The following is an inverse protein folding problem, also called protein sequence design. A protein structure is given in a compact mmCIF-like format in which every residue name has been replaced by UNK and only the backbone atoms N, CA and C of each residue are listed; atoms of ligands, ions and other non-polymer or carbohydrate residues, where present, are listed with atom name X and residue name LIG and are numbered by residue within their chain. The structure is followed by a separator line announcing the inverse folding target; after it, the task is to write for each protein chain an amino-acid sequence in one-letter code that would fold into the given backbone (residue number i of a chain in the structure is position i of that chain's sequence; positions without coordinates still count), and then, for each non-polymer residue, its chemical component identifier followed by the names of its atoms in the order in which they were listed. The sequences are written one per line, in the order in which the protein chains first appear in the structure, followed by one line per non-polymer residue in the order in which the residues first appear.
data_IF_020442992626
#
_entry.id   IF_020442992626
#
_cell.length_a   1.000
_cell.length_b   1.000
_cell.length_c   1.000
_cell.angle_alpha   90.00
_cell.angle_beta   90.00
_cell.angle_gamma   90.00
#
_symmetry.space_group_name_H-M   'P 1'
#
loop_
_entity.id
_entity.type
_entity.pdbx_description
1 polymer ?
#
# COMPACT_ATOMS: atom_id res chain seq x y z
N UNK A 1 102.85 29.41 21.86
CA UNK A 1 102.14 30.18 21.01
C UNK A 1 101.37 29.82 20.28
N UNK A 2 102.20 28.67 19.31
CA UNK A 2 101.62 27.80 17.70
C UNK A 2 100.57 26.94 18.29
N UNK A 3 100.14 26.06 19.33
CA UNK A 3 99.41 25.24 19.50
C UNK A 3 98.00 25.81 19.71
N UNK A 4 97.73 27.34 20.57
CA UNK A 4 96.33 28.28 20.50
C UNK A 4 96.07 28.18 19.25
N UNK A 5 96.52 28.57 17.98
CA UNK A 5 96.05 29.50 17.14
C UNK A 5 95.14 27.98 16.21
N UNK A 6 95.95 26.95 16.61
CA UNK A 6 95.51 25.85 15.79
C UNK A 6 94.26 25.12 16.27
N UNK A 7 93.86 25.24 17.50
CA UNK A 7 92.73 24.77 18.24
C UNK A 7 91.55 26.16 17.93
N UNK A 8 91.87 27.29 17.84
CA UNK A 8 90.73 28.22 17.83
C UNK A 8 90.30 27.86 16.27
N UNK A 9 91.04 27.65 15.38
CA UNK A 9 90.59 27.37 13.45
C UNK A 9 89.99 26.18 13.46
N UNK A 10 90.40 25.35 14.41
CA UNK A 10 90.08 23.58 14.21
C UNK A 10 88.21 24.21 15.01
N UNK A 11 88.13 24.36 15.93
CA UNK A 11 87.00 25.08 16.82
C UNK A 11 86.34 25.48 15.76
N UNK A 12 86.73 26.58 15.04
CA UNK A 12 85.44 27.25 13.84
C UNK A 12 85.44 26.75 12.74
N UNK A 13 86.23 25.75 12.26
CA UNK A 13 85.65 24.63 11.00
C UNK A 13 84.83 23.63 11.51
N UNK A 14 85.02 23.46 13.41
CA UNK A 14 83.41 22.56 13.82
C UNK A 14 82.23 23.47 13.76
N UNK A 15 82.50 24.54 14.46
CA UNK A 15 81.30 25.80 14.09
C UNK A 15 81.02 25.56 13.05
N UNK A 16 81.37 26.08 11.79
CA UNK A 16 81.06 25.84 10.58
C UNK A 16 80.04 24.66 10.13
N UNK A 17 81.08 23.65 9.81
CA UNK A 17 80.37 22.64 9.91
C UNK A 17 79.07 21.88 10.16
N UNK A 18 78.64 22.17 11.85
CA UNK A 18 77.64 22.02 12.55
C UNK A 18 76.27 23.12 11.93
N UNK A 19 76.76 24.88 11.62
CA UNK A 19 76.02 25.38 11.63
C UNK A 19 75.27 24.70 9.33
N UNK A 20 76.57 24.24 8.92
CA UNK A 20 75.63 23.87 7.88
C UNK A 20 74.97 22.89 7.90
N UNK A 21 75.28 21.88 8.26
CA UNK A 21 74.75 20.39 8.70
C UNK A 21 72.77 20.48 9.27
N UNK A 22 72.96 21.73 10.12
CA UNK A 22 72.07 22.37 10.60
C UNK A 22 70.90 22.46 9.81
N UNK A 23 71.84 23.66 9.03
CA UNK A 23 70.64 24.58 7.94
C UNK A 23 70.11 23.29 7.15
N UNK A 24 70.50 22.23 6.31
CA UNK A 24 70.64 21.08 5.66
C UNK A 24 69.82 20.31 6.40
N UNK A 25 69.59 20.17 7.54
CA UNK A 25 68.48 19.66 8.33
C UNK A 25 67.30 20.16 8.30
N UNK A 26 67.18 21.80 8.63
CA UNK A 26 66.11 22.65 8.22
C UNK A 26 65.68 22.60 7.05
N UNK A 27 66.14 22.64 6.25
CA UNK A 27 65.77 23.20 4.68
C UNK A 27 65.12 21.27 4.42
N UNK A 28 65.73 20.37 4.90
CA UNK A 28 65.18 19.09 4.46
C UNK A 28 63.91 19.13 5.64
N UNK A 29 64.33 19.26 6.62
CA UNK A 29 62.64 19.30 7.32
C UNK A 29 61.86 20.37 6.45
N UNK A 30 62.10 21.84 6.14
CA UNK A 30 60.93 22.24 5.40
C UNK A 30 60.52 21.64 4.02
N UNK A 31 61.10 21.21 3.49
CA UNK A 31 60.96 20.57 1.95
C UNK A 31 59.88 19.13 2.45
N UNK A 32 60.31 18.17 3.27
CA UNK A 32 59.84 17.60 3.77
C UNK A 32 58.48 18.08 4.18
N UNK A 33 58.19 19.09 5.17
CA UNK A 33 56.99 19.31 5.21
C UNK A 33 56.08 20.33 4.06
N UNK A 34 56.67 20.61 3.16
CA UNK A 34 55.82 21.53 2.26
C UNK A 34 56.04 20.06 1.10
N UNK A 35 56.23 19.08 0.84
CA UNK A 35 56.04 17.88 0.17
C UNK A 35 54.60 17.06 0.94
N UNK A 36 54.55 16.92 2.11
CA UNK A 36 53.78 16.35 3.01
C UNK A 36 52.06 17.28 2.56
N UNK A 37 52.70 18.20 2.25
CA UNK A 37 51.26 19.25 2.49
C UNK A 37 50.76 19.12 1.13
N UNK A 38 51.54 19.10 0.01
CA UNK A 38 51.10 19.02 -1.39
C UNK A 38 50.60 17.16 -1.26
N UNK A 39 50.98 16.67 -1.00
CA UNK A 39 50.96 15.05 -1.44
C UNK A 39 49.36 14.87 0.06
N UNK A 40 49.68 15.48 1.49
CA UNK A 40 48.52 15.77 2.31
C UNK A 40 47.10 15.76 1.45
N UNK A 41 47.30 17.23 0.95
CA UNK A 41 45.93 17.91 0.29
C UNK A 41 45.54 16.65 -0.56
N UNK A 42 46.36 16.34 -1.96
CA UNK A 42 45.30 15.35 -2.81
C UNK A 42 44.89 13.83 -2.05
N UNK A 43 45.36 13.24 -1.13
CA UNK A 43 44.64 12.40 -0.56
C UNK A 43 43.89 13.05 0.60
N UNK A 44 43.75 14.13 0.76
CA UNK A 44 42.62 14.41 1.48
C UNK A 44 41.21 14.97 0.25
N UNK A 45 41.68 15.40 -0.20
CA UNK A 45 40.57 15.63 -1.45
C UNK A 45 39.80 14.11 -2.47
N UNK A 46 40.60 12.94 -2.29
CA UNK A 46 40.57 11.82 -2.66
C UNK A 46 39.40 11.03 -1.59
N UNK A 47 39.93 11.32 -0.72
CA UNK A 47 39.16 10.91 1.10
C UNK A 47 37.70 11.53 1.13
N UNK A 48 37.77 13.21 0.42
CA UNK A 48 36.37 13.86 0.32
C UNK A 48 35.47 13.29 -0.34
N UNK A 49 36.02 13.11 -1.39
CA UNK A 49 35.62 12.46 -2.89
C UNK A 49 34.95 10.95 -2.62
N UNK A 50 35.85 10.60 -2.04
CA UNK A 50 35.28 8.54 -1.33
C UNK A 50 33.73 9.10 -0.25
N UNK A 51 34.28 9.79 0.65
CA UNK A 51 33.52 10.16 1.21
C UNK A 51 32.00 10.30 0.86
N UNK A 52 31.76 11.52 -0.23
CA UNK A 52 31.19 11.67 -1.10
C UNK A 52 30.23 10.71 -1.41
N UNK A 53 30.75 9.59 -2.16
CA UNK A 53 30.71 8.88 -3.30
C UNK A 53 30.01 7.99 -1.92
N UNK A 54 30.63 7.66 -0.72
CA UNK A 54 29.54 6.62 0.09
C UNK A 54 28.41 7.23 0.56
N UNK A 55 28.47 8.53 0.56
CA UNK A 55 26.79 8.53 1.09
C UNK A 55 26.07 8.87 0.11
N UNK A 56 26.17 9.00 -1.28
CA UNK A 56 25.47 9.21 -2.11
C UNK A 56 25.22 7.74 -2.40
N UNK A 57 25.99 7.00 -2.40
CA UNK A 57 25.37 5.21 -2.25
C UNK A 57 24.93 4.42 -1.05
N UNK A 58 25.10 5.39 0.08
CA UNK A 58 24.32 4.83 0.98
C UNK A 58 22.76 5.64 1.31
N UNK A 59 22.82 6.42 0.73
CA UNK A 59 21.56 7.33 0.36
C UNK A 59 20.40 6.69 -0.88
N UNK A 60 21.57 6.82 -2.07
CA UNK A 60 20.59 5.45 -2.72
C UNK A 60 20.07 4.30 -2.30
N UNK A 61 20.50 3.29 -1.85
CA UNK A 61 20.53 2.21 -0.71
C UNK A 61 19.26 2.26 0.31
N UNK A 62 19.17 3.25 1.20
CA UNK A 62 18.35 3.88 2.39
C UNK A 62 16.77 4.03 1.61
N UNK A 63 16.76 5.32 0.52
CA UNK A 63 15.99 5.15 -0.06
C UNK A 63 15.56 4.07 -1.07
N UNK A 64 15.93 3.35 -1.51
CA UNK A 64 15.43 1.93 -2.31
C UNK A 64 14.83 1.19 -0.79
N UNK A 65 15.10 1.34 0.02
CA UNK A 65 14.93 0.37 0.97
C UNK A 65 13.87 0.84 2.10
N UNK A 66 13.59 2.15 1.87
CA UNK A 66 12.29 3.15 2.72
C UNK A 66 11.03 3.08 1.31
N UNK A 67 11.37 2.63 -0.08
CA UNK A 67 10.48 2.62 -0.66
C UNK A 67 9.87 1.40 -1.09
N UNK A 68 10.72 0.81 -0.72
CA UNK A 68 10.34 -1.05 -0.66
C UNK A 68 9.94 -1.34 0.97
N UNK A 69 9.75 -0.81 1.62
CA UNK A 69 9.06 -0.60 3.54
C UNK A 69 8.10 -0.35 3.08
N UNK A 70 7.73 0.86 2.25
CA UNK A 70 6.57 1.92 2.26
C UNK A 70 5.45 0.94 1.36
N UNK A 71 5.83 0.39 -0.16
CA UNK A 71 5.54 -0.64 -0.95
C UNK A 71 4.76 -1.65 0.19
N UNK A 72 5.25 -2.37 1.09
CA UNK A 72 4.94 -3.48 1.61
C UNK A 72 3.75 -2.84 2.40
N UNK A 73 4.01 -1.79 3.18
CA UNK A 73 3.03 -1.42 4.08
C UNK A 73 1.80 -0.99 3.44
N UNK A 74 1.89 -0.28 2.31
CA UNK A 74 0.70 0.01 1.39
C UNK A 74 -0.03 -1.23 1.05
N UNK A 75 1.06 -2.43 0.34
CA UNK A 75 0.09 -3.66 0.18
C UNK A 75 -0.58 -4.18 1.75
N UNK A 76 0.21 -3.55 2.87
CA UNK A 76 -0.79 -4.47 4.38
C UNK A 76 -1.60 -3.66 4.69
N UNK A 77 -1.96 -2.62 4.15
CA UNK A 77 -2.64 -1.52 4.59
C UNK A 77 -4.14 -1.75 3.59
N UNK A 78 -4.00 -2.10 2.29
CA UNK A 78 -4.77 -2.12 1.46
C UNK A 78 -5.75 -3.89 1.69
N UNK A 79 -4.44 -4.44 2.26
CA UNK A 79 -5.39 -5.50 3.31
C UNK A 79 -5.94 -5.55 4.32
N UNK A 80 -5.46 -4.71 5.10
CA UNK A 80 -6.41 -4.30 6.22
C UNK A 80 -7.62 -3.03 6.02
N UNK A 81 -7.54 -2.90 5.02
CA UNK A 81 -8.87 -1.95 4.29
C UNK A 81 -10.02 -2.57 3.88
N UNK A 82 -9.13 -3.56 3.37
CA UNK A 82 -10.55 -5.17 2.97
C UNK A 82 -10.65 -5.65 4.02
N UNK A 83 -9.77 -6.41 4.95
CA UNK A 83 -10.45 -6.82 5.90
C UNK A 83 -11.64 -6.23 7.14
N UNK A 84 -11.34 -4.54 6.64
CA UNK A 84 -11.87 -4.01 7.65
C UNK A 84 -13.37 -3.77 7.00
N UNK A 85 -13.50 -3.47 5.89
CA UNK A 85 -15.01 -3.32 4.77
C UNK A 85 -15.41 -4.50 5.42
N UNK A 86 -15.17 -5.37 5.02
CA UNK A 86 -15.84 -6.86 5.28
C UNK A 86 -16.32 -7.43 6.54
N UNK A 87 -15.25 -6.55 7.74
CA UNK A 87 -15.86 -6.43 9.34
C UNK A 87 -16.57 -5.58 9.44
N UNK A 88 -16.72 -4.50 8.52
CA UNK A 88 -18.01 -3.08 8.46
C UNK A 88 -19.30 -3.85 8.17
N UNK A 89 -18.68 -4.64 7.11
CA UNK A 89 -20.12 -4.97 5.89
C UNK A 89 -21.01 -6.09 6.71
N UNK A 90 -20.09 -7.26 7.58
CA UNK A 90 -20.84 -8.22 8.40
C UNK A 90 -21.40 -7.08 9.69
N UNK A 91 -20.97 -6.66 9.99
CA UNK A 91 -21.67 -6.05 11.50
C UNK A 91 -22.81 -5.30 11.14
N UNK A 92 -22.89 -4.19 9.52
CA UNK A 92 -24.15 -3.91 8.78
C UNK A 92 -25.00 -4.73 8.61
N UNK A 93 -24.62 -6.05 8.02
CA UNK A 93 -25.48 -6.62 7.50
C UNK A 93 -25.85 -7.62 9.13
N UNK A 94 -25.59 -8.02 10.05
CA UNK A 94 -26.04 -8.27 11.64
C UNK A 94 -27.20 -7.60 12.09
N UNK A 95 -27.51 -5.59 11.40
CA UNK A 95 -28.08 -5.10 11.89
C UNK A 95 -29.27 -5.24 10.81
N UNK A 96 -29.44 -5.88 10.13
CA UNK A 96 -30.29 -5.95 8.41
C UNK A 96 -30.11 -5.03 7.59
N UNK A 97 -28.80 -4.03 7.68
CA UNK A 97 -29.08 -3.36 6.48
C UNK A 97 -27.98 -4.09 5.14
N UNK A 98 -29.15 -4.15 4.27
CA UNK A 98 -28.54 -5.28 2.81
C UNK A 98 -27.27 -4.71 2.26
N UNK A 99 -26.12 -5.20 2.00
CA UNK A 99 -25.01 -4.73 1.10
C UNK A 99 -25.15 -4.65 -0.29
N UNK A 100 -24.32 -3.85 -0.71
CA UNK A 100 -24.72 -3.25 -2.47
C UNK A 100 -24.23 -4.34 -3.18
N UNK A 101 -24.08 -5.52 -2.75
CA UNK A 101 -23.66 -6.57 -3.37
C UNK A 101 -24.38 -7.76 -3.75
N UNK A 102 -25.45 -7.71 -2.65
CA UNK A 102 -26.55 -8.50 -2.36
C UNK A 102 -27.44 -7.33 -3.27
N UNK A 103 -27.99 -6.62 -3.17
CA UNK A 103 -28.49 -5.61 -3.91
C UNK A 103 -28.24 -6.01 -5.71
N UNK A 104 -27.04 -6.06 -5.98
CA UNK A 104 -27.10 -6.07 -7.09
C UNK A 104 -27.44 -7.31 -7.83
N UNK A 105 -26.63 -8.25 -6.50
CA UNK A 105 -26.80 -9.76 -7.28
C UNK A 105 -28.85 -10.16 -7.49
N UNK A 106 -29.58 -9.27 -6.24
CA UNK A 106 -31.25 -9.35 -6.40
C UNK A 106 -31.53 -8.61 -7.56
N UNK A 107 -31.21 -8.04 -8.06
CA UNK A 107 -31.45 -7.23 -9.00
C UNK A 107 -31.26 -8.06 -10.45
N UNK A 108 -29.87 -8.69 -11.02
CA UNK A 108 -29.91 -9.34 -11.41
C UNK A 108 -30.90 -10.77 -11.35
N UNK A 109 -30.94 -11.03 -10.77
CA UNK A 109 -31.93 -12.10 -10.24
C UNK A 109 -33.47 -11.89 -10.76
N UNK A 110 -34.07 -10.26 -10.35
CA UNK A 110 -35.10 -10.07 -10.82
C UNK A 110 -35.10 -9.82 -12.19
N UNK A 111 -33.97 -9.43 -13.08
CA UNK A 111 -34.36 -9.40 -14.15
C UNK A 111 -34.67 -10.30 -14.70
N UNK A 112 -33.99 -11.62 -15.00
CA UNK A 112 -33.69 -13.00 -15.27
C UNK A 112 -34.86 -13.55 -15.13
N UNK A 113 -35.85 -13.46 -14.11
CA UNK A 113 -36.99 -14.34 -13.61
C UNK A 113 -38.41 -12.48 -14.29
N UNK A 114 -37.74 -11.78 -14.47
CA UNK A 114 -39.14 -11.11 -15.04
C UNK A 114 -38.50 -11.62 -16.68
N UNK A 115 -37.69 -11.46 -17.57
CA UNK A 115 -37.62 -12.15 -18.79
C UNK A 115 -38.05 -13.32 -18.82
N UNK A 116 -37.86 -14.19 -18.30
CA UNK A 116 -38.56 -15.71 -18.16
C UNK A 116 -39.99 -15.41 -18.14
N UNK A 117 -40.72 -14.42 -17.22
CA UNK A 117 -41.48 -14.35 -17.00
C UNK A 117 -42.40 -13.74 -18.31
N UNK A 118 -42.11 -12.67 -18.93
CA UNK A 118 -42.47 -12.25 -19.88
C UNK A 118 -41.93 -12.85 -21.38
N UNK A 119 -41.52 -13.95 -21.35
CA UNK A 119 -41.41 -15.63 -22.47
C UNK A 119 -42.61 -15.78 -21.94
N UNK A 120 -42.90 -16.43 -21.00
CA UNK A 120 -43.81 -17.24 -19.87
C UNK A 120 -45.30 -17.00 -20.54
N UNK A 121 -45.20 -15.70 -20.88
CA UNK A 121 -46.76 -14.72 -20.86
C UNK A 121 -46.84 -15.06 -22.45
N UNK A 122 -45.74 -14.33 -23.50
CA UNK A 122 -45.66 -14.56 -24.64
C UNK A 122 -46.06 -16.13 -25.39
N UNK A 123 -45.80 -17.23 -24.58
CA UNK A 123 -45.90 -18.27 -24.84
C UNK A 123 -47.80 -18.38 -24.48
N UNK A 124 -47.99 -18.18 -23.39
CA UNK A 124 -49.68 -18.48 -23.42
C UNK A 124 -50.70 -16.95 -23.79
N UNK A 125 -49.62 -15.96 -24.89
CA UNK A 125 -50.60 -15.10 -25.67
C UNK A 125 -50.78 -16.12 -27.16
N UNK A 126 -50.02 -16.97 -27.27
CA UNK A 126 -50.51 -17.66 -28.59
C UNK A 126 -51.11 -18.78 -28.34
N UNK A 127 -52.34 -18.62 -29.33
CA UNK A 127 -53.58 -19.67 -29.50
C UNK A 127 -54.42 -20.12 -28.99
N UNK A 128 -55.76 -18.99 -29.16
CA UNK A 128 -57.05 -19.89 -29.30
C UNK A 128 -57.65 -19.46 -30.68
N UNK A 129 -58.10 -19.76 -31.50
CA UNK A 129 -58.91 -19.28 -32.30
C UNK A 129 -60.09 -18.93 -31.96
N UNK A 130 -61.14 -17.67 -32.33
CA UNK A 130 -62.54 -17.12 -31.73
C UNK A 130 -63.25 -18.37 -32.95
N UNK A 131 -63.78 -19.21 -32.26
CA UNK A 131 -65.05 -19.22 -33.05
C UNK A 131 -66.66 -18.24 -32.77
N UNK A 132 -67.42 -17.70 -33.53
CA UNK A 132 -67.96 -16.85 -33.26
C UNK A 132 -69.32 -17.22 -32.46
N UNK A 133 -70.01 -15.64 -31.75
CA UNK A 133 -70.99 -15.78 -30.52
C UNK A 133 -72.12 -16.00 -31.06
N UNK A 134 -72.92 -16.87 -30.38
CA UNK A 134 -74.68 -17.08 -30.32
C UNK A 134 -75.25 -16.61 -29.20
N UNK A 135 -76.46 -15.88 -28.97
CA UNK A 135 -77.27 -15.22 -28.24
C UNK A 135 -78.24 -15.62 -27.19
N UNK A 136 -78.65 -15.18 -26.25
CA UNK A 136 -79.08 -15.69 -25.11
C UNK A 136 -80.35 -16.19 -24.89
N UNK A 137 -80.69 -16.80 -24.07
CA UNK A 137 -82.25 -17.29 -24.20
C UNK A 137 -82.58 -17.17 -22.54
N UNK A 138 -84.02 -17.30 -22.28
CA UNK A 138 -84.17 -16.58 -20.85
C UNK A 138 -85.02 -17.72 -20.56
N UNK A 139 -85.02 -17.68 -19.20
CA UNK A 139 -86.37 -18.01 -18.52
C UNK A 139 -86.54 -18.73 -16.75
N UNK A 140 -87.18 -18.01 -15.92
CA UNK A 140 -87.40 -18.16 -14.42
C UNK A 140 -88.28 -19.23 -14.23
N UNK A 141 -89.12 -19.79 -12.73
CA UNK A 141 -88.51 -19.37 -11.44
C UNK A 141 -88.15 -20.54 -10.65
N UNK A 142 -87.88 -20.26 -9.14
CA UNK A 142 -88.09 -21.00 -7.73
C UNK A 142 -89.42 -21.25 -8.11
N UNK A 143 -89.15 -22.67 -6.39
CA UNK A 143 -89.73 -22.02 -5.67
C UNK A 143 -89.10 -22.98 -4.07
N UNK A 144 -88.28 -21.75 -3.19
CA UNK A 144 -88.65 -21.94 -1.54
C UNK A 144 -88.74 -23.24 -0.88
N UNK A 145 -87.80 -23.20 0.63
CA UNK A 145 -87.82 -23.92 1.59
C UNK A 145 -87.17 -25.09 2.24
N UNK A 146 -86.37 -24.88 3.21
CA UNK A 146 -86.15 -25.19 4.49
C UNK A 146 -84.71 -25.13 4.83
N UNK A 147 -84.44 -24.12 6.24
CA UNK A 147 -84.65 -24.88 7.53
C UNK A 147 -83.10 -25.11 8.30
N UNK A 148 -82.75 -24.01 8.63
CA UNK A 148 -81.36 -24.34 9.71
C UNK A 148 -81.97 -24.94 10.64
N UNK A 149 -81.29 -25.64 11.61
CA UNK A 149 -81.42 -25.71 13.28
C UNK A 149 -80.02 -25.17 13.79
N UNK A 150 -80.17 -24.56 14.67
CA UNK A 150 -79.44 -24.30 15.73
C UNK A 150 -78.94 -25.21 17.17
N UNK A 151 -77.86 -25.21 18.18
CA UNK A 151 -77.37 -25.84 19.30
C UNK A 151 -76.66 -27.11 19.82
N UNK A 152 -75.79 -26.96 20.12
CA UNK A 152 -75.49 -26.57 21.53
C UNK A 152 -74.24 -27.05 21.95
N UNK A 153 -73.73 -26.02 22.95
CA UNK A 153 -72.52 -25.76 23.92
C UNK A 153 -72.45 -27.28 25.01
N UNK A 154 -71.13 -27.32 24.89
CA UNK A 154 -70.70 -28.09 26.01
C UNK A 154 -69.26 -27.69 26.39
N UNK A 155 -68.63 -27.32 27.35
CA UNK A 155 -67.70 -26.74 28.16
C UNK A 155 -66.51 -27.91 28.55
N UNK A 156 -65.57 -27.73 28.41
CA UNK A 156 -64.62 -28.56 29.77
C UNK A 156 -63.20 -27.60 29.64
N UNK A 157 -62.85 -27.20 30.40
CA UNK A 157 -61.84 -26.88 31.44
C UNK A 157 -61.54 -27.74 32.42
N UNK A 158 -60.27 -28.33 32.56
CA UNK A 158 -59.46 -28.64 34.05
C UNK A 158 -57.75 -28.05 33.52
#
# INVERSE_FOLDING_TARGET
MASKLKTISDNNQLAATIKESTQQIWLAGLGAFAKAQEEGGKMFDALVKEGEMMQKKTREVADARIAAVAGRAADTWDRLEQVFEDRVARALGSLGVPSKKEVDVLSKRIAELTAAVQELAQNKGKAAPRLPAAKPAVAKPAPAKKAAPAKKAARKSA
#
